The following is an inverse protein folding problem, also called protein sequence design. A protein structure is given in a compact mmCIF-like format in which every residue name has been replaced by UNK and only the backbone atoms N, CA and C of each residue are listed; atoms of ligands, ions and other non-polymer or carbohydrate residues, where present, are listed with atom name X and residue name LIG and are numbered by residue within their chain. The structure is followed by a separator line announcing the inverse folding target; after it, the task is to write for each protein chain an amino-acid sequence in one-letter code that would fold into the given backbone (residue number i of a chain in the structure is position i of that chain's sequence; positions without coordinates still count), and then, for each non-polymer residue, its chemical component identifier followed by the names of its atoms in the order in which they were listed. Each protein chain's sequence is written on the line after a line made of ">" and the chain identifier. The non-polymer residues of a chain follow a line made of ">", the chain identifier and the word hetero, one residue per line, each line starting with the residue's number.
data_IF_290963812003
#
_entry.id   IF_290963812003
#
_cell.length_a   1.000
_cell.length_b   1.000
_cell.length_c   1.000
_cell.angle_alpha   90.00
_cell.angle_beta   90.00
_cell.angle_gamma   90.00
#
_symmetry.space_group_name_H-M   'P 1'
#
loop_
_entity.id
_entity.type
_entity.pdbx_description
1 polymer ?
#
# COMPACT_ATOMS: atom_id res chain seq x y z
N UNK A 1 -1.83 -9.00 12.27
CA UNK A 1 -3.33 -9.08 11.10
C UNK A 1 -3.34 -9.67 10.11
N UNK A 2 -4.36 -10.94 9.99
CA UNK A 2 -4.36 -12.01 8.69
C UNK A 2 -5.04 -11.42 7.69
N UNK A 3 -5.16 -11.30 6.41
CA UNK A 3 -6.11 -10.99 5.96
C UNK A 3 -6.18 -12.08 4.16
N UNK A 4 -6.68 -12.62 3.38
CA UNK A 4 -6.27 -13.23 1.93
C UNK A 4 -6.91 -12.16 1.09
N UNK A 5 -6.33 -11.88 0.28
CA UNK A 5 -7.05 -10.81 -1.55
C UNK A 5 -6.38 -11.36 -2.15
N UNK A 6 -6.72 -11.21 -3.49
CA UNK A 6 -6.34 -12.15 -4.64
C UNK A 6 -4.93 -10.78 -5.44
N UNK A 7 -4.35 -12.26 -5.91
CA UNK A 7 -2.70 -11.73 -6.54
C UNK A 7 -3.39 -10.65 -6.98
N UNK A 8 -3.86 -10.86 -7.91
CA UNK A 8 -3.99 -9.32 -9.18
C UNK A 8 -4.16 -8.42 -8.67
N UNK A 9 -5.15 -7.96 -8.15
CA UNK A 9 -5.68 -6.98 -7.13
C UNK A 9 -4.69 -6.84 -6.56
N UNK A 10 -3.75 -7.13 -5.41
CA UNK A 10 -2.87 -7.04 -4.91
C UNK A 10 -1.41 -6.33 -6.05
N UNK A 11 -1.08 -6.95 -6.80
CA UNK A 11 -0.70 -6.66 -7.79
C UNK A 11 -0.59 -5.59 -8.53
N UNK A 12 -1.77 -4.74 -8.68
CA UNK A 12 -2.31 -3.96 -9.50
C UNK A 12 -1.69 -2.89 -8.46
N UNK A 13 -2.76 -2.67 -7.00
CA UNK A 13 -2.21 -1.61 -6.05
C UNK A 13 -0.93 -1.53 -5.57
N UNK A 14 0.12 -2.43 -5.45
CA UNK A 14 1.37 -2.20 -5.45
C UNK A 14 2.05 -1.56 -6.61
N UNK A 15 1.82 -2.05 -7.79
CA UNK A 15 2.42 -1.10 -8.98
C UNK A 15 2.33 0.17 -9.11
N UNK A 16 1.20 0.95 -8.20
CA UNK A 16 0.35 1.89 -8.94
C UNK A 16 1.27 2.85 -7.37
N UNK A 17 1.52 2.24 -6.37
CA UNK A 17 2.31 2.81 -5.69
C UNK A 17 3.96 2.94 -4.93
N UNK A 18 4.10 1.86 -5.88
CA UNK A 18 5.90 2.14 -5.88
C UNK A 18 6.46 3.29 -7.02
N UNK A 19 5.39 4.03 -7.79
CA UNK A 19 6.01 5.23 -8.46
C UNK A 19 6.36 6.11 -7.22
N UNK A 20 5.84 6.34 -6.37
CA UNK A 20 6.00 7.23 -5.39
C UNK A 20 7.03 6.85 -4.23
N UNK A 21 7.20 5.37 -3.79
CA UNK A 21 8.21 5.38 -2.78
C UNK A 21 9.82 5.51 -3.98
N UNK A 22 10.37 6.61 -2.90
CA UNK A 22 11.82 6.89 -2.82
C UNK A 22 12.64 5.81 -2.54
N UNK A 23 13.68 5.33 -2.62
CA UNK A 23 14.20 4.47 -1.99
C UNK A 23 15.51 4.62 -1.31
N UNK A 24 15.78 6.44 -1.66
CA UNK A 24 17.39 7.31 -1.25
C UNK A 24 16.69 8.13 -0.37
N UNK A 25 15.54 7.58 0.64
CA UNK A 25 15.38 8.73 1.56
C UNK A 25 15.74 8.88 2.83
N UNK A 26 16.19 10.43 3.44
CA UNK A 26 16.69 10.34 4.53
C UNK A 26 15.70 9.84 5.73
N UNK A 27 14.20 9.85 5.30
CA UNK A 27 13.69 8.76 6.65
C UNK A 27 13.07 7.30 6.33
N UNK A 28 13.71 6.38 6.61
CA UNK A 28 13.97 5.08 6.31
C UNK A 28 11.99 4.46 6.31
N UNK A 29 11.37 4.97 6.71
CA UNK A 29 9.63 4.65 6.79
C UNK A 29 9.09 4.87 5.79
N UNK A 30 9.22 5.97 5.06
CA UNK A 30 8.98 6.41 3.90
C UNK A 30 9.38 5.19 2.64
N UNK A 31 10.50 4.49 3.12
CA UNK A 31 10.82 3.97 1.54
C UNK A 31 9.77 2.54 1.87
N UNK A 32 8.92 2.76 2.75
CA UNK A 32 7.75 1.47 3.01
C UNK A 32 6.36 1.89 2.61
N UNK A 33 5.75 0.93 2.29
CA UNK A 33 4.20 0.86 2.18
C UNK A 33 3.53 1.35 3.59
N UNK A 34 2.43 1.83 3.76
CA UNK A 34 1.40 1.45 4.89
C UNK A 34 0.68 0.96 4.14
N UNK A 35 -0.50 -0.38 5.11
CA UNK A 35 -1.21 -1.36 4.36
C UNK A 35 -2.06 -1.08 5.76
N UNK A 36 -3.52 -1.31 5.67
CA UNK A 36 -4.54 -1.25 6.36
C UNK A 36 -5.61 -2.22 6.14
N UNK A 37 -5.81 -3.26 6.72
CA UNK A 37 -7.06 -4.55 6.34
C UNK A 37 -8.01 -3.99 7.31
N UNK A 38 -9.31 -3.54 6.64
CA UNK A 38 -10.47 -3.07 7.84
C UNK A 38 -11.60 -2.67 6.89
N UNK A 39 -12.48 -3.74 7.02
CA UNK A 39 -13.81 -2.99 6.71
C UNK A 39 -14.35 -4.33 5.31
N UNK A 40 -13.49 -5.08 5.11
CA UNK A 40 -13.29 -5.92 4.24
C UNK A 40 -12.36 -5.76 2.74
N UNK A 41 -11.69 -4.85 2.56
CA UNK A 41 -10.69 -3.96 1.92
C UNK A 41 -9.40 -4.10 2.94
N UNK A 42 -8.38 -3.50 1.83
CA UNK A 42 -6.75 -3.89 1.89
C UNK A 42 -6.49 -2.47 1.41
N UNK A 43 -6.21 -0.95 2.64
CA UNK A 43 -5.72 -0.09 1.79
C UNK A 43 -4.44 -0.41 2.19
N UNK A 44 -3.81 0.62 0.98
CA UNK A 44 -2.12 0.91 0.68
C UNK A 44 -2.03 1.94 0.43
N UNK A 45 -0.98 2.23 1.37
CA UNK A 45 -0.26 4.36 1.21
C UNK A 45 1.18 4.27 1.17
N UNK A 46 1.56 5.10 0.11
CA UNK A 46 2.76 5.32 0.45
C UNK A 46 2.95 7.32 0.26
N UNK A 47 4.28 7.68 0.45
CA UNK A 47 4.42 9.26 0.11
C UNK A 47 5.55 9.48 0.42
N UNK A 48 6.49 10.59 -0.64
CA UNK A 48 7.93 10.97 -0.66
C UNK A 48 7.75 12.43 0.25
N UNK A 49 6.68 12.83 0.80
CA UNK A 49 6.55 14.20 1.44
C UNK A 49 6.00 15.45 0.32
N UNK A 50 6.34 14.50 -1.24
CA UNK A 50 5.78 16.06 -2.13
C UNK A 50 4.53 15.86 -2.40
N UNK A 51 4.17 13.78 -2.65
CA UNK A 51 3.42 13.65 -3.13
C UNK A 51 2.51 12.35 -2.45
N UNK A 52 1.43 12.17 -2.36
CA UNK A 52 1.13 10.73 -1.88
C UNK A 52 -0.33 10.35 -2.41
N UNK A 53 -0.09 8.42 -2.41
CA UNK A 53 -0.85 7.93 -3.43
C UNK A 53 -1.80 7.42 -2.10
N UNK A 54 -2.93 6.31 -2.23
CA UNK A 54 -3.41 6.08 -1.26
C UNK A 54 -4.45 5.07 -2.45
N UNK A 55 -4.57 3.46 -2.58
CA UNK A 55 -5.47 3.07 -3.47
C UNK A 55 -5.55 1.96 -2.13
N UNK A 56 -6.84 1.19 -2.75
CA UNK A 56 -7.82 -0.02 -2.44
C UNK A 56 -8.47 -1.05 -3.28
N UNK A 57 -7.86 -2.53 -2.47
CA UNK A 57 -8.41 -3.83 -2.79
C UNK A 57 -9.63 -4.45 -2.15
N UNK A 58 -10.21 -5.17 -2.50
CA UNK A 58 -11.24 -5.96 -1.66
C UNK A 58 -10.08 -6.80 -0.87
N UNK A 59 -10.65 -7.07 -0.02
CA UNK A 59 -10.14 -8.28 1.25
C UNK A 59 -10.76 -8.81 2.17
N UNK A 60 -10.25 -10.08 2.03
CA UNK A 60 -10.98 -10.98 3.75
C UNK A 60 -10.22 -10.18 4.94
N UNK A 61 -10.45 -9.64 5.63
CA UNK A 61 -9.43 -10.11 6.95
C UNK A 61 -10.37 -11.27 7.69
N UNK A 62 -9.31 -11.95 8.62
CA UNK A 62 -9.66 -13.12 9.21
C UNK A 62 -9.54 -12.88 10.79
#
# INVERSE_FOLDING_TARGET
>A
MEFTVRKFDLLQELTLIQGVVERKTTIPILANVLVRAEGGELGIAATDLEIGLKSVCVSKTT
#
